data_IF_253891530610
#
_entry.id   IF_253891530610
#
_cell.length_a   1.000
_cell.length_b   1.000
_cell.length_c   1.000
_cell.angle_alpha   90.00
_cell.angle_beta   90.00
_cell.angle_gamma   90.00
#
_symmetry.space_group_name_H-M   'P 1'
#
loop_
_entity.id
_entity.type
_entity.pdbx_description
1 polymer ?
#
# COMPACT_ATOMS: atom_id res chain seq x y z
N UNK A 1 32.19 -64.85 -31.72
CA UNK A 1 33.58 -63.88 -32.80
C UNK A 1 34.38 -64.60 -33.86
N UNK A 2 34.99 -64.08 -34.76
CA UNK A 2 35.74 -64.82 -36.11
C UNK A 2 37.21 -64.86 -35.07
N UNK A 3 38.00 -66.07 -35.83
CA UNK A 3 39.24 -65.80 -34.99
C UNK A 3 39.65 -64.93 -36.77
N UNK A 4 40.72 -63.61 -36.26
CA UNK A 4 41.65 -62.92 -37.23
C UNK A 4 42.17 -63.72 -37.87
N UNK A 5 43.10 -64.57 -37.85
CA UNK A 5 44.01 -65.51 -38.25
C UNK A 5 43.82 -67.02 -39.36
N UNK A 6 42.81 -66.99 -39.01
CA UNK A 6 42.39 -68.23 -39.67
C UNK A 6 40.58 -68.50 -39.86
N UNK A 7 40.30 -67.44 -39.44
CA UNK A 7 38.56 -67.28 -40.01
C UNK A 7 37.34 -68.16 -39.22
N UNK A 8 37.92 -68.92 -38.12
CA UNK A 8 37.22 -70.39 -37.36
C UNK A 8 36.30 -69.22 -36.33
N UNK A 9 35.01 -69.93 -36.34
CA UNK A 9 34.14 -69.12 -35.44
C UNK A 9 33.94 -69.86 -33.96
N UNK A 10 34.45 -68.81 -33.27
CA UNK A 10 34.76 -68.95 -31.20
C UNK A 10 33.57 -68.31 -30.60
N UNK A 11 33.38 -68.90 -29.49
CA UNK A 11 32.53 -68.41 -28.20
C UNK A 11 33.15 -66.58 -28.09
N UNK A 12 32.61 -66.27 -27.11
CA UNK A 12 32.77 -64.63 -26.81
C UNK A 12 33.60 -65.07 -25.58
N UNK A 13 33.98 -66.14 -24.88
CA UNK A 13 35.11 -66.47 -23.73
C UNK A 13 35.70 -67.12 -23.90
N UNK A 14 36.30 -67.32 -25.60
CA UNK A 14 37.31 -67.94 -25.79
C UNK A 14 38.70 -67.59 -25.47
N UNK A 15 39.91 -67.69 -24.95
CA UNK A 15 40.87 -66.77 -24.64
C UNK A 15 41.99 -67.11 -25.86
N UNK A 16 41.63 -68.05 -26.45
CA UNK A 16 42.96 -68.74 -27.45
C UNK A 16 41.88 -69.48 -28.80
N UNK A 17 42.39 -69.43 -29.86
CA UNK A 17 41.76 -70.16 -31.01
C UNK A 17 41.75 -71.50 -30.90
N UNK A 18 40.74 -72.42 -30.57
CA UNK A 18 40.84 -74.12 -30.63
C UNK A 18 41.38 -74.54 -32.14
N UNK A 19 41.33 -73.75 -32.69
CA UNK A 19 41.87 -74.32 -34.72
C UNK A 19 43.30 -73.75 -34.89
N UNK A 20 44.08 -72.81 -34.55
CA UNK A 20 45.18 -72.42 -34.70
C UNK A 20 46.05 -71.73 -33.77
N UNK A 21 45.62 -71.90 -32.50
CA UNK A 21 46.42 -71.62 -30.97
C UNK A 21 46.71 -69.97 -30.97
N UNK A 22 46.10 -69.34 -31.89
CA UNK A 22 46.28 -67.56 -31.26
C UNK A 22 45.67 -67.26 -30.35
N UNK A 23 46.35 -66.49 -29.92
CA UNK A 23 45.79 -65.55 -28.70
C UNK A 23 44.47 -64.31 -28.83
N UNK A 24 43.23 -64.67 -28.29
CA UNK A 24 42.05 -63.77 -28.65
C UNK A 24 42.08 -62.88 -27.30
N UNK A 25 41.95 -61.72 -27.65
CA UNK A 25 42.30 -60.92 -26.46
C UNK A 25 40.65 -60.40 -26.64
N UNK A 26 39.74 -60.48 -25.49
CA UNK A 26 38.12 -60.85 -25.28
C UNK A 26 38.35 -59.26 -25.36
N UNK A 27 37.58 -58.46 -26.47
CA UNK A 27 37.01 -56.92 -26.70
C UNK A 27 36.61 -56.76 -25.03
N UNK A 28 37.05 -56.20 -24.05
CA UNK A 28 36.22 -55.69 -22.79
C UNK A 28 34.96 -55.06 -23.54
N UNK A 29 34.02 -55.63 -23.17
CA UNK A 29 32.57 -54.69 -23.08
C UNK A 29 32.78 -52.99 -22.31
N UNK A 30 32.86 -51.86 -23.22
CA UNK A 30 33.21 -50.98 -22.51
C UNK A 30 31.55 -50.42 -21.64
N UNK A 31 31.96 -50.24 -20.02
CA UNK A 31 31.12 -49.87 -19.13
C UNK A 31 30.99 -48.64 -19.34
N UNK A 32 32.14 -48.19 -20.70
CA UNK A 32 32.12 -46.35 -20.46
C UNK A 32 30.58 -45.89 -20.98
N UNK A 33 29.97 -46.48 -21.42
CA UNK A 33 28.72 -45.95 -21.86
C UNK A 33 27.46 -45.78 -20.71
N UNK A 34 27.78 -46.60 -19.94
CA UNK A 34 26.89 -46.76 -18.35
C UNK A 34 27.52 -45.93 -17.64
N UNK A 35 28.60 -44.72 -17.39
CA UNK A 35 29.46 -44.39 -16.85
C UNK A 35 28.86 -42.96 -17.52
N UNK A 36 28.78 -42.89 -18.65
CA UNK A 36 28.42 -41.65 -19.71
C UNK A 36 27.26 -41.05 -19.14
N UNK A 37 26.02 -42.65 -19.13
CA UNK A 37 24.63 -41.96 -19.08
C UNK A 37 24.69 -41.68 -17.67
N UNK A 38 24.94 -42.32 -16.37
CA UNK A 38 24.86 -41.90 -15.16
C UNK A 38 26.08 -40.50 -14.75
N UNK A 39 26.16 -39.80 -15.75
CA UNK A 39 27.14 -38.73 -15.88
C UNK A 39 26.41 -37.42 -16.36
N UNK A 40 25.85 -37.71 -17.38
CA UNK A 40 24.58 -37.13 -18.54
C UNK A 40 23.33 -36.66 -17.27
N UNK A 41 23.10 -37.60 -16.05
CA UNK A 41 21.85 -37.69 -15.41
C UNK A 41 22.62 -37.22 -14.21
N UNK A 42 23.57 -36.73 -13.85
CA UNK A 42 24.06 -36.23 -12.72
C UNK A 42 24.16 -35.04 -12.81
N UNK A 43 25.07 -34.14 -14.11
CA UNK A 43 24.66 -33.05 -14.58
C UNK A 43 23.03 -32.47 -15.17
N UNK A 44 22.03 -33.36 -15.36
CA UNK A 44 20.85 -32.75 -15.19
C UNK A 44 19.86 -32.78 -14.10
N UNK A 45 20.55 -33.63 -12.71
CA UNK A 45 20.04 -33.45 -11.56
C UNK A 45 20.71 -32.39 -11.22
N UNK A 46 21.68 -31.56 -11.26
CA UNK A 46 23.35 -30.66 -10.63
C UNK A 46 22.03 -29.00 -11.44
N UNK A 47 21.72 -29.66 -12.77
CA UNK A 47 21.19 -28.35 -13.21
C UNK A 47 19.58 -27.90 -12.99
N UNK A 48 18.85 -28.91 -12.76
CA UNK A 48 17.67 -28.76 -12.08
C UNK A 48 17.65 -28.69 -10.67
N UNK A 49 19.13 -29.21 -9.94
CA UNK A 49 19.07 -28.38 -8.05
C UNK A 49 19.21 -26.83 -8.59
N UNK A 50 20.12 -26.45 -9.17
CA UNK A 50 20.72 -25.18 -8.93
C UNK A 50 19.44 -24.07 -9.46
N UNK A 51 18.46 -24.52 -10.83
CA UNK A 51 17.21 -23.58 -11.11
C UNK A 51 16.33 -23.59 -10.44
N UNK A 52 15.84 -25.03 -9.43
CA UNK A 52 15.15 -24.88 -8.32
C UNK A 52 15.56 -24.07 -7.27
N UNK A 53 17.26 -23.82 -6.63
CA UNK A 53 17.48 -22.98 -6.49
C UNK A 53 17.31 -21.64 -6.63
N UNK A 54 18.03 -20.99 -7.89
CA UNK A 54 17.76 -19.80 -8.02
C UNK A 54 16.35 -19.38 -8.14
N UNK A 55 15.16 -20.16 -8.69
CA UNK A 55 14.02 -19.66 -8.66
C UNK A 55 12.89 -19.60 -6.95
N UNK A 56 13.51 -20.26 -6.19
CA UNK A 56 13.31 -20.52 -4.78
C UNK A 56 13.69 -19.25 -4.07
N UNK A 57 15.36 -19.16 -3.85
CA UNK A 57 16.22 -17.74 -2.70
C UNK A 57 16.34 -16.37 -4.31
N UNK A 58 16.77 -16.70 -5.01
CA UNK A 58 17.12 -15.50 -5.76
C UNK A 58 16.10 -14.91 -6.81
N UNK A 59 15.27 -15.76 -7.39
CA UNK A 59 14.08 -14.95 -8.07
C UNK A 59 13.16 -13.97 -7.63
N UNK A 60 12.70 -14.50 -6.24
CA UNK A 60 11.52 -13.66 -5.79
C UNK A 60 12.32 -12.10 -4.79
N UNK A 61 13.89 -12.46 -4.31
CA UNK A 61 14.55 -11.20 -3.85
C UNK A 61 14.45 -9.86 -5.08
N UNK A 62 14.91 -10.70 -6.13
CA UNK A 62 14.89 -9.90 -7.49
C UNK A 62 13.45 -8.96 -7.78
N UNK A 63 12.30 -9.41 -7.54
CA UNK A 63 11.21 -9.17 -7.85
C UNK A 63 10.87 -8.07 -6.69
N UNK A 64 11.25 -8.75 -5.28
CA UNK A 64 11.04 -7.40 -4.33
C UNK A 64 11.87 -6.29 -4.62
N UNK A 65 12.98 -6.64 -4.62
CA UNK A 65 13.70 -5.10 -5.10
C UNK A 65 13.00 -4.68 -6.18
N UNK A 66 12.87 -4.85 -6.92
CA UNK A 66 12.23 -4.14 -8.56
C UNK A 66 10.78 -3.95 -7.91
N UNK A 67 9.89 -4.46 -7.43
CA UNK A 67 8.66 -3.94 -6.38
C UNK A 67 9.09 -2.62 -5.81
N UNK A 68 10.16 -2.49 -4.85
CA UNK A 68 10.68 -1.57 -4.18
C UNK A 68 11.03 -0.25 -5.24
N UNK A 69 11.64 -0.23 -6.31
CA UNK A 69 11.77 0.49 -7.24
C UNK A 69 10.69 1.10 -8.13
N UNK A 70 9.85 0.30 -8.46
CA UNK A 70 8.53 0.97 -8.20
C UNK A 70 7.36 1.54 -7.65
N UNK A 71 7.72 1.27 -6.46
CA UNK A 71 6.90 1.84 -5.34
C UNK A 71 7.31 3.66 -5.03
N UNK A 72 8.56 3.41 -5.55
CA UNK A 72 8.86 4.80 -5.01
C UNK A 72 8.91 5.89 -6.35
N UNK A 73 8.82 4.71 -7.59
CA UNK A 73 8.30 5.96 -8.77
C UNK A 73 6.68 5.91 -8.50
N UNK A 74 5.73 5.24 -8.29
CA UNK A 74 4.60 5.96 -8.06
C UNK A 74 4.27 6.30 -6.75
N UNK A 75 4.64 6.66 -5.90
CA UNK A 75 4.93 7.83 -4.59
C UNK A 75 5.77 8.92 -4.94
N UNK A 76 6.53 8.66 -6.16
CA UNK A 76 6.88 10.26 -6.63
C UNK A 76 5.57 10.65 -7.60
N UNK A 77 5.36 10.14 -7.79
CA UNK A 77 4.05 10.31 -9.07
C UNK A 77 2.51 10.91 -7.93
N UNK A 78 2.69 10.51 -7.37
CA UNK A 78 1.55 10.84 -5.90
C UNK A 78 0.53 9.80 -6.47
N UNK A 79 0.50 8.38 -6.93
CA UNK A 79 -0.11 7.34 -7.37
C UNK A 79 -0.03 6.37 -5.79
N UNK A 80 -0.08 7.12 -4.80
CA UNK A 80 0.41 6.34 -3.48
C UNK A 80 -0.63 5.31 -3.39
N UNK A 81 -1.94 4.82 -3.89
CA UNK A 81 -2.70 3.44 -3.64
C UNK A 81 -1.72 2.55 -4.25
N UNK A 82 -1.14 2.68 -5.97
CA UNK A 82 -0.33 2.04 -6.73
C UNK A 82 1.58 1.69 -5.97
N UNK A 83 1.53 2.96 -4.97
CA UNK A 83 3.12 2.55 -4.37
C UNK A 83 2.86 1.56 -3.19
N UNK A 84 1.38 2.08 -2.41
CA UNK A 84 1.38 1.04 -1.71
C UNK A 84 1.26 -0.45 -1.77
N UNK A 85 0.28 -0.67 -2.96
CA UNK A 85 0.43 -1.83 -3.53
C UNK A 85 1.57 -2.68 -3.78
N UNK A 86 2.64 -2.13 -4.40
CA UNK A 86 3.81 -2.55 -4.55
C UNK A 86 5.00 -2.51 -3.15
N UNK A 87 4.66 -1.27 -2.46
CA UNK A 87 5.55 -1.84 -1.09
C UNK A 87 5.22 -3.01 -0.60
N UNK A 88 3.87 -3.05 -0.72
CA UNK A 88 3.09 -4.49 0.05
C UNK A 88 3.67 -5.73 -0.18
N UNK A 89 4.60 -5.68 -1.59
CA UNK A 89 5.00 -6.87 -2.88
C UNK A 89 6.13 -7.13 -1.60
N UNK A 90 7.14 -6.47 -1.35
CA UNK A 90 8.06 -6.48 -0.79
C UNK A 90 8.32 -7.38 0.35
N UNK A 91 9.14 -8.88 0.46
CA UNK A 91 9.37 -9.63 1.40
C UNK A 91 10.46 -9.53 2.17
N UNK A 92 10.50 -10.07 3.43
CA UNK A 92 11.28 -10.24 4.87
C UNK A 92 12.47 -10.55 4.02
N UNK A 93 12.88 -11.21 2.88
CA UNK A 93 14.21 -11.74 2.44
C UNK A 93 15.20 -11.15 2.20
N UNK A 94 14.04 -9.76 1.67
CA UNK A 94 14.52 -8.48 0.79
C UNK A 94 15.31 -7.70 2.26
N UNK A 95 16.56 -8.26 3.17
CA UNK A 95 17.36 -7.62 3.81
C UNK A 95 17.14 -5.96 2.98
N UNK A 96 17.34 -5.28 2.47
CA UNK A 96 17.85 -4.15 2.10
C UNK A 96 17.11 -3.45 2.08
N UNK A 97 15.89 -4.24 1.31
CA UNK A 97 14.82 -2.96 1.32
C UNK A 97 13.16 -3.09 2.31
N UNK A 98 13.58 -3.93 2.42
CA UNK A 98 12.04 -4.93 3.31
C UNK A 98 11.38 -3.76 4.97
N UNK A 99 12.50 -3.14 5.76
CA UNK A 99 12.21 -2.61 6.83
C UNK A 99 11.42 -1.00 6.21
N UNK A 100 12.17 -0.22 4.95
CA UNK A 100 12.33 0.87 4.70
C UNK A 100 10.19 0.67 3.62
N UNK A 101 9.81 -0.38 3.12
CA UNK A 101 9.27 -0.42 2.65
C UNK A 101 8.09 -0.57 3.60
N UNK A 102 8.35 -1.24 4.66
CA UNK A 102 7.43 -1.20 6.16
C UNK A 102 7.08 0.07 6.84
N UNK A 103 8.26 0.87 6.77
CA UNK A 103 7.87 2.08 7.29
C UNK A 103 7.27 3.15 5.99
N UNK A 104 7.46 3.29 4.87
CA UNK A 104 6.59 3.37 4.06
C UNK A 104 5.16 3.23 3.72
N UNK A 105 4.56 1.90 4.28
CA UNK A 105 3.43 1.50 4.29
C UNK A 105 2.86 2.35 5.63
N UNK A 106 3.25 2.14 6.62
CA UNK A 106 3.32 2.98 7.81
C UNK A 106 2.87 4.78 7.65
N UNK A 107 3.72 5.32 7.02
CA UNK A 107 2.98 6.44 6.32
C UNK A 107 1.99 7.07 5.55
N UNK A 108 2.21 6.10 4.94
CA UNK A 108 0.94 5.95 3.53
C UNK A 108 -0.24 5.68 4.22
N UNK A 109 -0.57 4.49 5.28
CA UNK A 109 -1.24 4.51 5.78
C UNK A 109 -1.61 5.93 6.60
N UNK A 110 -1.44 6.29 7.01
CA UNK A 110 -1.55 7.39 8.05
C UNK A 110 -2.25 8.63 6.98
N UNK A 111 -1.27 8.60 5.57
CA UNK A 111 -1.73 9.58 4.54
C UNK A 111 -3.71 9.61 4.70
N UNK A 112 -3.71 8.08 4.25
CA UNK A 112 -4.90 7.45 4.13
C UNK A 112 -5.82 7.96 5.03
N UNK A 113 -5.33 7.68 6.14
CA UNK A 113 -6.66 7.75 7.00
C UNK A 113 -7.12 9.52 7.21
N UNK A 114 -5.70 10.02 6.86
CA UNK A 114 -6.06 11.85 7.19
C UNK A 114 -7.03 12.08 5.98
N UNK A 115 -6.92 12.05 4.60
CA UNK A 115 -7.78 11.98 3.92
C UNK A 115 -9.09 11.51 3.92
N UNK A 116 -9.39 10.02 4.63
CA UNK A 116 -10.74 9.60 4.74
C UNK A 116 -11.48 10.55 6.13
N UNK A 117 -10.27 10.96 7.32
CA UNK A 117 -11.13 11.82 7.59
C UNK A 117 -11.57 13.40 6.77
N UNK A 118 -10.82 13.68 6.00
CA UNK A 118 -11.27 15.04 5.26
C UNK A 118 -12.29 14.43 4.48
N UNK A 119 -12.07 13.19 4.07
CA UNK A 119 -13.92 12.59 3.07
C UNK A 119 -14.66 13.52 3.73
N UNK A 120 -15.36 12.18 4.88
CA UNK A 120 -15.97 11.94 5.61
C UNK A 120 -16.34 13.82 6.62
N UNK A 121 -15.40 14.27 6.41
CA UNK A 121 -15.90 15.96 6.87
C UNK A 121 -16.97 16.42 5.85
N UNK A 122 -16.24 16.46 4.82
CA UNK A 122 -17.09 16.93 3.44
C UNK A 122 -18.20 16.06 2.75
N UNK A 123 -18.64 14.99 3.69
CA UNK A 123 -19.42 14.45 3.25
C UNK A 123 -20.66 15.12 4.27
N UNK A 124 -20.13 14.87 5.38
CA UNK A 124 -20.95 15.39 6.91
C UNK A 124 -21.45 17.36 6.33
N UNK A 125 -20.81 17.63 6.23
CA UNK A 125 -21.43 19.20 5.80
C UNK A 125 -22.09 19.14 4.56
N UNK A 126 -21.57 18.37 3.62
CA UNK A 126 -22.42 18.10 2.13
C UNK A 126 -23.91 17.42 2.54
N UNK A 127 -24.34 16.52 3.11
CA UNK A 127 -25.76 16.23 4.18
C UNK A 127 -26.30 17.60 4.85
N UNK A 128 -26.08 17.99 5.46
CA UNK A 128 -26.13 19.07 6.44
C UNK A 128 -26.86 20.23 5.39
N UNK A 129 -26.12 20.57 4.22
CA UNK A 129 -26.69 21.62 3.38
C UNK A 129 -25.95 22.38 3.16
N UNK A 130 -24.45 22.61 4.07
CA UNK A 130 -23.28 23.71 4.07
C UNK A 130 -22.42 23.49 2.86
N UNK A 131 -22.21 22.66 1.95
CA UNK A 131 -21.98 22.64 0.67
C UNK A 131 -22.56 21.70 -0.76
N UNK A 132 -22.29 21.93 -1.79
CA UNK A 132 -22.64 21.43 -2.81
C UNK A 132 -21.10 20.52 -3.08
N UNK A 133 -20.35 21.32 -3.47
CA UNK A 133 -19.07 20.93 -3.96
C UNK A 133 -17.58 20.93 -3.03
N UNK A 134 -16.96 19.61 -3.40
CA UNK A 134 -15.47 19.82 -2.38
C UNK A 134 -15.09 21.17 -2.86
N UNK A 135 -14.87 22.20 -3.38
CA UNK A 135 -14.27 22.64 -4.03
C UNK A 135 -15.05 24.08 -3.08
N UNK A 136 -15.85 24.26 -2.53
CA UNK A 136 -16.08 25.23 -1.47
C UNK A 136 -15.10 25.13 0.31
N UNK A 137 -14.24 23.90 0.37
CA UNK A 137 -13.99 23.33 1.18
C UNK A 137 -12.90 24.21 1.22
N UNK A 138 -12.08 24.97 1.86
CA UNK A 138 -10.68 25.51 2.16
C UNK A 138 -9.78 25.19 3.60
N UNK A 139 -8.86 25.23 3.60
CA UNK A 139 -7.77 25.00 4.83
C UNK A 139 -8.09 24.08 5.48
N UNK A 140 -8.57 22.74 4.74
CA UNK A 140 -8.78 21.51 5.29
C UNK A 140 -7.65 21.21 6.43
N UNK A 141 -7.95 21.02 7.53
CA UNK A 141 -7.02 20.14 8.74
C UNK A 141 -7.78 18.72 8.98
N UNK A 142 -6.76 18.25 9.55
CA UNK A 142 -7.69 16.83 9.92
C UNK A 142 -6.55 16.34 11.58
N UNK A 143 -7.42 15.76 12.48
CA UNK A 143 -6.77 14.59 13.39
C UNK A 143 -7.33 13.77 13.80
N UNK A 144 -6.76 12.44 12.86
CA UNK A 144 -7.14 11.18 12.58
C UNK A 144 -7.69 10.41 14.13
N UNK A 145 -6.89 11.05 15.33
CA UNK A 145 -6.77 9.75 16.69
C UNK A 145 -8.13 11.04 17.16
N UNK A 146 -8.11 11.79 17.02
CA UNK A 146 -9.14 12.66 17.55
C UNK A 146 -10.81 12.45 16.75
N UNK A 147 -10.54 11.57 15.54
CA UNK A 147 -11.89 11.86 14.69
C UNK A 147 -12.39 13.08 14.31
N UNK A 148 -11.06 14.01 14.21
CA UNK A 148 -11.68 15.56 13.78
C UNK A 148 -11.37 16.08 12.77
N UNK A 149 -11.66 16.98 11.83
CA UNK A 149 -11.73 17.74 11.18
C UNK A 149 -11.98 19.16 11.02
N UNK A 150 -10.92 20.47 10.46
CA UNK A 150 -11.48 22.16 10.64
C UNK A 150 -11.08 21.85 8.99
N UNK A 151 -12.03 22.76 8.83
CA UNK A 151 -11.86 23.89 7.29
C UNK A 151 -12.64 24.68 7.34
N UNK A 152 -12.69 25.90 6.06
CA UNK A 152 -13.25 27.07 6.24
C UNK A 152 -13.84 26.97 4.76
N UNK A 153 -15.56 27.26 5.43
CA UNK A 153 -16.81 27.74 4.02
C UNK A 153 -16.64 29.30 4.23
N UNK A 154 -16.30 29.91 3.19
CA UNK A 154 -16.57 31.13 2.51
C UNK A 154 -15.64 32.40 3.68
N UNK A 155 -14.54 31.58 4.81
CA UNK A 155 -13.90 32.03 5.61
C UNK A 155 -14.31 31.81 6.95
N UNK A 156 -15.98 31.96 6.67
CA UNK A 156 -16.14 30.81 8.48
C UNK A 156 -15.53 29.53 8.78
N UNK A 157 -15.12 29.29 9.94
CA UNK A 157 -14.34 28.25 10.40
C UNK A 157 -15.38 26.97 10.77
N UNK A 158 -15.11 25.80 10.13
CA UNK A 158 -15.88 24.55 10.72
C UNK A 158 -15.31 23.31 11.35
N UNK A 159 -15.75 22.91 12.20
CA UNK A 159 -15.25 21.79 13.08
C UNK A 159 -16.35 20.75 12.84
N UNK A 160 -15.94 19.47 12.21
CA UNK A 160 -16.39 17.97 12.13
C UNK A 160 -15.66 17.15 13.22
N UNK A 161 -16.71 17.04 14.39
CA UNK A 161 -15.93 15.86 15.11
C UNK A 161 -16.77 14.54 15.97
N UNK A 162 -16.43 13.68 16.62
CA UNK A 162 -17.47 12.68 17.20
C UNK A 162 -17.94 12.88 18.69
N UNK A 163 -17.18 14.11 19.07
CA UNK A 163 -17.49 15.01 20.53
C UNK A 163 -18.13 16.03 20.34
N UNK A 164 -19.22 16.91 21.22
CA UNK A 164 -20.00 18.18 20.36
C UNK A 164 -18.50 18.54 21.07
N UNK A 165 -18.31 19.83 21.02
CA UNK A 165 -17.75 20.70 21.33
C UNK A 165 -19.33 21.35 21.90
N UNK A 166 -19.27 22.03 23.28
CA UNK A 166 -20.46 22.61 23.91
C UNK A 166 -21.00 23.87 23.11
N UNK A 167 -22.80 23.65 22.97
CA UNK A 167 -23.21 24.68 22.51
C UNK A 167 -22.76 26.51 23.27
N UNK A 168 -22.47 27.13 22.52
CA UNK A 168 -22.05 28.53 22.96
C UNK A 168 -22.61 29.45 22.48
N UNK A 169 -22.68 30.95 22.48
CA UNK A 169 -23.10 31.80 21.83
C UNK A 169 -22.52 32.29 20.66
N UNK A 170 -21.13 31.62 20.52
CA UNK A 170 -20.03 31.88 19.40
C UNK A 170 -19.64 30.69 18.94
N UNK A 171 -20.52 29.54 19.00
CA UNK A 171 -20.09 28.11 18.11
C UNK A 171 -21.36 27.32 18.00
N UNK A 172 -22.48 27.59 17.11
CA UNK A 172 -23.39 26.75 17.35
C UNK A 172 -22.89 25.08 16.89
N UNK A 173 -23.28 24.24 17.79
CA UNK A 173 -23.25 22.56 17.17
C UNK A 173 -24.16 21.73 16.76
N UNK A 174 -23.95 21.62 15.90
CA UNK A 174 -25.81 20.32 15.56
C UNK A 174 -25.10 18.85 15.54
N UNK A 175 -25.95 18.38 15.38
CA UNK A 175 -25.36 16.63 15.44
C UNK A 175 -25.77 16.31 14.25
N UNK A 176 -24.76 15.46 13.28
CA UNK A 176 -25.27 15.20 12.00
C UNK A 176 -26.21 14.05 11.93
N UNK A 177 -27.71 13.98 10.79
CA UNK A 177 -28.29 12.70 10.68
C UNK A 177 -27.22 11.63 10.54
N UNK A 178 -25.48 11.72 10.35
CA UNK A 178 -24.77 10.83 9.39
C UNK A 178 -23.67 10.42 10.41
N UNK A 179 -23.77 9.13 11.24
CA UNK A 179 -22.59 8.58 11.96
C UNK A 179 -22.06 9.47 13.34
N UNK A 180 -23.17 10.11 13.94
CA UNK A 180 -22.56 10.41 15.56
C UNK A 180 -21.32 11.84 15.39
N UNK A 181 -21.21 12.14 13.96
CA UNK A 181 -20.57 13.26 13.96
C UNK A 181 -20.98 14.49 14.23
N UNK A 182 -20.57 15.90 14.91
CA UNK A 182 -21.05 17.09 15.20
C UNK A 182 -20.35 18.09 14.22
N UNK A 183 -21.18 19.09 13.66
CA UNK A 183 -20.70 20.14 12.98
C UNK A 183 -20.70 21.25 14.06
N UNK A 184 -19.60 21.84 14.48
CA UNK A 184 -20.00 23.14 15.25
C UNK A 184 -19.18 24.23 14.06
N UNK A 185 -20.40 25.15 13.83
CA UNK A 185 -20.12 26.56 13.15
C UNK A 185 -19.69 27.78 13.97
N UNK A 186 -18.21 27.95 13.60
CA UNK A 186 -17.73 29.13 14.48
C UNK A 186 -18.39 30.49 13.50
N UNK A 187 -19.87 30.92 13.48
CA UNK A 187 -19.98 31.91 13.27
C UNK A 187 -21.32 32.32 14.22
N UNK A 188 -20.86 33.87 14.79
CA UNK A 188 -21.26 34.67 15.77
C UNK A 188 -22.77 34.63 15.61
N UNK A 189 -23.47 34.31 16.72
CA UNK A 189 -25.25 34.77 16.44
C UNK A 189 -25.34 36.15 17.02
N UNK A 190 -25.70 37.10 15.96
CA UNK A 190 -25.62 38.60 16.02
C UNK A 190 -26.71 39.55 16.99
N UNK A 191 -26.94 40.46 17.36
CA UNK A 191 -28.11 41.08 18.25
C UNK A 191 -28.28 42.14 17.08
N UNK A 192 -29.27 42.84 17.27
CA UNK A 192 -29.93 43.83 16.27
C UNK A 192 -29.83 45.13 16.82
N UNK A 193 -29.36 46.22 16.31
CA UNK A 193 -29.76 47.61 16.33
C UNK A 193 -29.15 48.53 17.54
N UNK A 194 -28.57 49.68 16.78
CA UNK A 194 -28.25 50.38 17.50
C UNK A 194 -26.39 50.97 16.45
N UNK A 195 -26.14 52.10 17.02
CA UNK A 195 -24.89 53.09 16.53
C UNK A 195 -23.42 51.88 16.72
N UNK A 196 -23.25 51.12 17.57
CA UNK A 196 -22.34 50.26 18.02
C UNK A 196 -22.44 48.78 17.57
N UNK A 197 -23.23 48.95 16.65
CA UNK A 197 -23.57 47.36 16.22
C UNK A 197 -22.78 46.30 14.91
N UNK A 198 -22.59 47.31 14.21
CA UNK A 198 -21.31 46.81 13.52
C UNK A 198 -19.85 46.54 14.13
N UNK A 199 -19.38 47.36 15.56
CA UNK A 199 -18.18 46.94 16.15
C UNK A 199 -18.64 45.72 17.04
N UNK A 200 -19.50 45.80 17.67
CA UNK A 200 -19.91 44.79 18.52
C UNK A 200 -20.15 43.11 17.65
N UNK A 201 -20.62 43.75 16.63
CA UNK A 201 -20.88 42.04 15.48
C UNK A 201 -19.21 41.49 15.44
N UNK A 202 -18.55 42.64 14.41
CA UNK A 202 -17.09 42.15 14.41
C UNK A 202 -16.35 41.82 15.50
N UNK A 203 -16.53 42.40 16.68
CA UNK A 203 -15.97 41.77 18.26
C UNK A 203 -16.42 40.07 18.31
N UNK A 204 -17.86 39.86 18.09
CA UNK A 204 -18.94 38.55 18.50
C UNK A 204 -17.66 37.58 17.20
N UNK A 205 -17.71 37.84 16.19
CA UNK A 205 -17.22 37.02 15.11
C UNK A 205 -15.59 36.47 15.23
N UNK A 206 -15.17 38.08 15.52
CA UNK A 206 -13.58 37.76 16.29
C UNK A 206 -13.13 37.21 17.07
N UNK A 207 -13.90 36.64 18.44
CA UNK A 207 -14.34 35.62 19.25
C UNK A 207 -14.41 34.75 18.73
N UNK A 208 -15.75 34.16 17.83
CA UNK A 208 -15.76 33.14 17.11
C UNK A 208 -14.44 32.16 16.86
N UNK A 209 -14.26 33.13 15.54
CA UNK A 209 -12.53 33.01 14.62
C UNK A 209 -11.69 32.43 16.25
N UNK A 210 -11.32 32.99 16.90
CA UNK A 210 -10.53 33.00 17.90
C UNK A 210 -10.67 31.31 18.39
N UNK A 211 -12.11 30.93 18.88
CA UNK A 211 -12.18 29.58 19.47
C UNK A 211 -12.15 28.63 18.49
N UNK A 212 -12.20 29.37 17.21
CA UNK A 212 -11.55 28.17 15.64
C UNK A 212 -10.56 27.87 15.91
N UNK A 213 -9.56 29.09 16.12
CA UNK A 213 -7.99 28.77 15.26
C UNK A 213 -7.93 28.03 16.70
N UNK A 214 -8.20 28.18 18.42
CA UNK A 214 -7.94 27.17 19.14
C UNK A 214 -7.99 25.35 18.69
N UNK A 215 -9.22 25.21 18.06
CA UNK A 215 -9.60 23.94 17.99
C UNK A 215 -8.51 23.52 16.42
N UNK A 216 -8.06 24.24 15.94
CA UNK A 216 -7.06 24.33 14.39
C UNK A 216 -5.81 23.63 15.30
N UNK A 217 -5.64 24.31 16.31
CA UNK A 217 -3.87 23.95 16.83
C UNK A 217 -3.93 22.36 17.22
N UNK A 218 -4.58 21.70 17.04
CA UNK A 218 -5.02 20.26 17.55
C UNK A 218 -5.39 19.61 15.67
N UNK A 219 -5.89 19.81 14.42
CA UNK A 219 -5.52 19.72 13.07
C UNK A 219 -4.23 19.63 12.73
N UNK A 220 -3.69 19.00 10.89
CA UNK A 220 -2.96 19.70 10.59
C UNK A 220 -3.12 19.32 8.77
N UNK A 221 -2.50 19.60 8.22
CA UNK A 221 -3.14 19.51 6.72
C UNK A 221 -2.42 19.31 5.62
N UNK A 222 -1.05 18.74 6.16
CA UNK A 222 0.19 18.36 5.38
C UNK A 222 0.06 17.31 4.48
N UNK A 223 -0.98 16.40 5.21
CA UNK A 223 -1.62 15.21 4.41
C UNK A 223 -2.07 15.20 3.46
N UNK A 224 -3.52 15.89 3.23
CA UNK A 224 -4.48 16.12 2.96
C UNK A 224 -4.04 16.21 1.95
N UNK A 225 -4.96 15.50 0.64
CA UNK A 225 -4.81 15.45 -1.08
C UNK A 225 -5.83 15.48 -1.76
N UNK A 226 -6.14 16.46 -2.38
CA UNK A 226 -7.46 16.53 -3.34
C UNK A 226 -7.80 15.29 -3.50
N UNK A 227 -6.99 15.18 -4.40
CA UNK A 227 -7.15 13.32 -5.39
C UNK A 227 -7.49 12.18 -4.63
N UNK A 228 -6.95 12.09 -3.40
CA UNK A 228 -7.15 10.81 -2.33
C UNK A 228 -8.53 11.22 -1.59
N UNK A 229 -9.00 12.41 -1.28
CA UNK A 229 -9.79 12.76 -0.85
C UNK A 229 -11.08 12.18 -1.80
N UNK A 230 -11.32 12.69 -2.89
CA UNK A 230 -12.30 12.46 -3.99
C UNK A 230 -12.09 10.79 -4.34
N UNK A 231 -11.32 9.88 -4.25
CA UNK A 231 -11.68 8.74 -3.75
C UNK A 231 -12.56 7.84 -2.71
N UNK A 232 -12.44 8.89 -1.97
CA UNK A 232 -13.16 8.24 -0.74
C UNK A 232 -14.45 8.59 -1.01
N UNK A 233 -14.80 9.53 -1.46
CA UNK A 233 -15.93 10.93 -2.14
C UNK A 233 -16.59 9.56 -2.94
N UNK A 234 -15.95 9.50 -4.12
CA UNK A 234 -16.48 8.41 -4.95
C UNK A 234 -17.15 7.24 -4.91
N UNK A 235 -16.20 6.73 -3.35
CA UNK A 235 -16.22 5.21 -3.10
C UNK A 235 -18.12 5.88 -2.14
N UNK A 236 -18.04 6.54 -1.65
CA UNK A 236 -19.35 6.65 -0.65
C UNK A 236 -20.21 7.25 -1.44
N UNK A 237 -20.27 7.71 -2.78
CA UNK A 237 -21.51 8.29 -3.80
C UNK A 237 -22.05 6.80 -4.33
N UNK A 238 -20.92 5.69 -4.65
CA UNK A 238 -21.19 4.31 -5.19
C UNK A 238 -21.59 3.72 -4.36
N UNK A 239 -21.25 3.65 -3.07
CA UNK A 239 -21.95 2.28 -1.93
C UNK A 239 -22.35 2.79 -0.69
N UNK A 240 -23.10 4.71 -0.74
CA UNK A 240 -23.39 4.59 0.89
C UNK A 240 -22.91 4.76 1.85
N UNK A 241 -21.79 3.83 2.19
CA UNK A 241 -20.76 3.94 3.28
C UNK A 241 -19.94 4.89 3.44
N UNK A 242 -19.68 5.30 4.58
CA UNK A 242 -18.30 5.78 4.96
C UNK A 242 -17.57 5.08 5.04
N UNK A 243 -16.17 6.07 4.75
CA UNK A 243 -14.92 5.15 4.65
C UNK A 243 -14.65 4.43 6.25
N UNK A 244 -14.31 3.44 6.22
CA UNK A 244 -13.89 2.85 7.94
C UNK A 244 -12.33 2.90 7.80
N UNK A 245 -12.02 4.02 9.39
CA UNK A 245 -10.71 3.93 9.64
C UNK A 245 -10.04 2.41 10.00
N UNK A 246 -8.85 2.02 9.81
CA UNK A 246 -7.93 0.58 9.94
C UNK A 246 -7.82 0.79 11.38
N UNK A 247 -8.29 -0.60 12.06
CA UNK A 247 -7.69 -0.62 13.30
C UNK A 247 -9.31 0.02 14.12
N UNK A 248 -8.92 -0.22 15.39
CA UNK A 248 -9.49 0.47 16.72
C UNK A 248 -8.75 1.46 17.06
N UNK A 249 -9.06 2.36 17.07
CA UNK A 249 -8.23 3.55 17.72
C UNK A 249 -8.53 3.43 19.34
#
# INVERSE_FOLDING_TARGET
MVCPKCGAQLSDEMIFCNQCGEQIRPGGKRAWGKFILLFILFLVIAGVGAYTYYIRNVKPVQMSAEAFDQAHLYENQNEYRKAFDYYSMVIPEDEQNFQSAQDRIAELNVRFDANKMAAIGYMVLKQAGYVNNRLELTDIKVNVEQRKMTCRIDGIGFVISRQSLDDADYHPSIKSETDDYYITEFKAVFVENGFLTSELNSIRQDTSNTFFMIEELSTKGELVRDELMEEYIDSYQNTGELPLFSGNI
#
